data_IF_714808405879
#
_entry.id   IF_714808405879
#
_cell.length_a   1.000
_cell.length_b   1.000
_cell.length_c   1.000
_cell.angle_alpha   90.00
_cell.angle_beta   90.00
_cell.angle_gamma   90.00
#
_symmetry.space_group_name_H-M   'P 1'
#
loop_
_entity.id
_entity.type
_entity.pdbx_description
1 polymer ?
#
# COMPACT_ATOMS: atom_id res chain seq x y z
N UNK A 1 -8.65 47.73 -7.53
CA UNK A 1 -9.93 47.31 -7.81
C UNK A 1 -10.35 46.55 -8.84
N UNK A 2 -11.88 45.26 -8.05
CA UNK A 2 -11.67 43.90 -8.27
C UNK A 2 -11.80 43.06 -9.84
N UNK A 3 -11.32 42.20 -9.52
CA UNK A 3 -12.07 41.05 -10.38
C UNK A 3 -12.97 40.19 -9.96
N UNK A 4 -13.92 39.96 -10.55
CA UNK A 4 -15.22 39.21 -10.23
C UNK A 4 -15.52 38.17 -11.71
N UNK A 5 -15.07 36.96 -10.90
CA UNK A 5 -15.44 35.60 -11.19
C UNK A 5 -17.64 35.40 -10.95
N UNK A 6 -17.58 34.90 -12.15
CA UNK A 6 -18.73 34.23 -12.09
C UNK A 6 -18.84 33.03 -13.31
N UNK A 7 -18.72 31.92 -12.57
CA UNK A 7 -18.94 30.98 -13.67
C UNK A 7 -20.66 29.73 -13.16
N UNK A 8 -21.43 30.11 -14.30
CA UNK A 8 -23.09 29.59 -13.24
C UNK A 8 -23.25 28.59 -15.31
N UNK A 9 -23.67 27.26 -14.31
CA UNK A 9 -24.10 25.81 -14.97
C UNK A 9 -25.21 25.55 -14.43
N UNK A 10 -25.93 25.42 -15.61
CA UNK A 10 -27.42 24.80 -15.00
C UNK A 10 -27.79 24.30 -16.87
N UNK A 11 -28.17 23.28 -16.98
CA UNK A 11 -29.10 22.45 -17.87
C UNK A 11 -28.92 21.07 -17.81
N UNK A 12 -30.17 20.78 -16.84
CA UNK A 12 -30.02 19.46 -17.11
C UNK A 12 -31.43 19.29 -18.18
N UNK A 13 -31.24 18.52 -19.02
CA UNK A 13 -32.86 17.62 -19.15
C UNK A 13 -32.38 15.73 -19.19
N UNK A 14 -33.35 14.99 -18.29
CA UNK A 14 -34.41 14.33 -18.37
C UNK A 14 -34.01 12.83 -19.32
N UNK A 15 -34.62 11.74 -18.61
CA UNK A 15 -34.74 10.34 -18.63
C UNK A 15 -35.65 9.71 -19.63
N UNK A 16 -35.64 8.51 -20.47
CA UNK A 16 -36.30 7.94 -21.13
C UNK A 16 -35.66 6.35 -20.36
N UNK A 17 -35.67 5.07 -19.64
CA UNK A 17 -37.21 4.48 -19.78
C UNK A 17 -37.35 3.37 -21.22
N UNK A 18 -37.15 2.34 -20.67
CA UNK A 18 -36.98 0.76 -21.20
C UNK A 18 -36.22 -0.52 -20.74
N UNK A 19 -37.17 -1.22 -20.21
CA UNK A 19 -37.44 -2.71 -19.96
C UNK A 19 -38.66 -3.08 -20.37
N UNK A 20 -38.92 -4.41 -20.69
CA UNK A 20 -38.28 -5.63 -20.89
C UNK A 20 -39.21 -6.65 -22.16
N UNK A 21 -38.57 -7.66 -23.16
CA UNK A 21 -39.29 -8.02 -23.92
C UNK A 21 -38.11 -9.73 -23.55
N UNK A 22 -38.62 -10.63 -23.40
CA UNK A 22 -38.29 -12.35 -23.19
C UNK A 22 -37.83 -12.48 -24.44
N UNK A 23 -37.01 -14.41 -24.00
CA UNK A 23 -38.03 -15.12 -25.77
C UNK A 23 -37.55 -16.44 -24.56
N UNK A 24 -38.45 -17.19 -24.64
CA UNK A 24 -39.18 -18.54 -23.91
C UNK A 24 -38.88 -19.88 -24.93
N UNK A 25 -38.04 -20.53 -24.71
CA UNK A 25 -38.84 -22.36 -24.93
C UNK A 25 -37.48 -22.85 -26.14
N UNK A 26 -36.99 -24.21 -25.14
CA UNK A 26 -36.80 -25.65 -26.29
C UNK A 26 -35.67 -25.43 -26.92
N UNK A 27 -34.88 -26.69 -26.57
CA UNK A 27 -35.45 -27.94 -26.88
C UNK A 27 -34.90 -29.12 -26.25
N UNK A 28 -34.81 -30.26 -26.45
CA UNK A 28 -34.46 -31.54 -25.61
C UNK A 28 -33.89 -32.32 -26.76
N UNK A 29 -33.60 -33.54 -26.27
CA UNK A 29 -32.72 -35.00 -26.66
C UNK A 29 -31.79 -35.50 -27.16
N UNK A 30 -31.11 -36.48 -25.80
CA UNK A 30 -31.42 -37.74 -25.72
C UNK A 30 -30.27 -38.51 -27.11
N UNK A 31 -29.69 -39.48 -26.07
CA UNK A 31 -29.03 -41.16 -26.74
C UNK A 31 -27.57 -40.92 -27.16
N UNK A 32 -26.85 -41.92 -27.04
CA UNK A 32 -26.98 -43.54 -26.37
C UNK A 32 -26.09 -44.20 -26.49
N UNK A 33 -25.06 -44.52 -25.24
CA UNK A 33 -24.35 -46.10 -25.45
C UNK A 33 -23.35 -46.58 -25.98
N UNK A 34 -22.06 -47.31 -25.56
CA UNK A 34 -20.87 -47.86 -26.00
C UNK A 34 -19.84 -48.15 -24.93
N UNK A 35 -20.93 -49.73 -24.30
CA UNK A 35 -19.83 -50.53 -23.80
C UNK A 35 -18.41 -51.43 -24.22
N UNK A 36 -17.50 -51.49 -23.33
CA UNK A 36 -17.04 -52.49 -23.62
C UNK A 36 -15.74 -52.61 -22.71
N UNK A 37 -15.52 -53.53 -21.60
CA UNK A 37 -14.19 -53.79 -20.81
C UNK A 37 -13.82 -55.16 -21.57
N UNK A 38 -13.02 -56.20 -21.59
CA UNK A 38 -12.43 -56.52 -20.54
C UNK A 38 -10.99 -57.02 -20.27
N UNK A 39 -10.18 -56.81 -19.18
CA UNK A 39 -9.41 -58.24 -19.02
C UNK A 39 -7.63 -57.46 -19.56
N UNK A 40 -6.42 -57.49 -18.80
CA UNK A 40 -5.87 -58.68 -18.41
C UNK A 40 -4.72 -57.87 -17.35
N UNK A 41 -4.42 -58.95 -16.45
CA UNK A 41 -4.20 -58.89 -15.10
C UNK A 41 -2.44 -59.15 -15.03
N UNK A 42 -1.74 -58.67 -14.63
CA UNK A 42 -0.03 -58.44 -14.10
C UNK A 42 -0.14 -58.06 -12.88
N UNK A 43 0.63 -58.65 -11.89
CA UNK A 43 0.56 -58.26 -10.02
C UNK A 43 2.17 -57.92 -10.30
N UNK A 44 2.93 -57.65 -9.37
CA UNK A 44 3.05 -56.41 -8.82
C UNK A 44 4.77 -56.28 -8.77
N UNK A 45 5.16 -54.94 -8.26
CA UNK A 45 6.67 -55.13 -7.65
C UNK A 45 6.53 -53.50 -6.97
N UNK A 46 7.18 -53.39 -5.18
CA UNK A 46 7.83 -52.51 -4.76
C UNK A 46 8.18 -51.54 -5.23
N UNK A 47 7.93 -50.05 -5.11
CA UNK A 47 8.74 -49.20 -4.69
C UNK A 47 8.47 -48.05 -3.88
N UNK A 48 8.71 -47.90 -3.01
CA UNK A 48 8.51 -46.77 -2.37
C UNK A 48 9.75 -45.79 -2.62
N UNK A 49 9.20 -44.44 -2.72
CA UNK A 49 9.42 -43.19 -2.16
C UNK A 49 8.92 -41.67 -2.66
N UNK A 50 8.88 -41.46 -1.73
CA UNK A 50 7.74 -39.64 -1.16
C UNK A 50 8.59 -38.73 -2.19
N UNK A 51 8.28 -37.71 -2.67
CA UNK A 51 8.32 -37.03 -3.07
C UNK A 51 6.97 -35.73 -2.95
N UNK A 52 7.05 -35.81 -2.23
CA UNK A 52 6.52 -34.01 -1.96
C UNK A 52 5.88 -33.10 -2.86
N UNK A 53 4.46 -33.57 -3.35
CA UNK A 53 3.81 -32.04 -3.57
C UNK A 53 4.01 -30.97 -2.80
N UNK A 54 4.05 -29.59 -3.68
CA UNK A 54 4.36 -28.63 -3.01
C UNK A 54 3.14 -28.05 -1.68
N UNK A 55 3.87 -28.65 -0.34
CA UNK A 55 2.90 -28.38 0.70
C UNK A 55 2.07 -26.93 0.56
N UNK A 56 0.86 -26.98 0.12
CA UNK A 56 0.04 -25.81 0.75
C UNK A 56 0.43 -25.22 1.75
N UNK A 57 1.48 -24.26 2.28
CA UNK A 57 1.70 -24.08 3.55
C UNK A 57 0.21 -23.13 3.72
N UNK A 58 -0.45 -23.95 4.47
CA UNK A 58 -1.28 -22.87 5.32
C UNK A 58 -0.64 -22.21 6.31
N UNK A 59 -0.39 -20.71 5.73
CA UNK A 59 0.19 -19.70 6.30
C UNK A 59 -0.71 -19.86 7.68
N UNK A 60 -0.54 -20.11 8.77
CA UNK A 60 -0.91 -19.79 10.40
C UNK A 60 -1.64 -18.70 10.39
N UNK A 61 -2.56 -17.68 10.37
CA UNK A 61 -3.14 -16.47 10.07
C UNK A 61 -2.26 -15.88 10.97
N UNK A 62 -1.33 -14.84 10.90
CA UNK A 62 -0.39 -14.37 11.45
C UNK A 62 -1.06 -12.79 12.10
N UNK A 63 -1.08 -13.15 13.27
CA UNK A 63 -1.78 -12.35 14.55
C UNK A 63 -0.85 -11.30 15.40
N UNK A 64 -1.82 -9.88 15.69
CA UNK A 64 -0.96 -9.02 16.41
C UNK A 64 -0.30 -7.74 15.48
N UNK A 65 -0.05 -7.27 16.48
CA UNK A 65 0.82 -5.59 15.52
C UNK A 65 1.74 -6.35 14.81
N UNK A 66 2.40 -7.25 14.98
CA UNK A 66 4.04 -7.33 14.54
C UNK A 66 3.32 -7.95 12.95
N UNK A 67 2.60 -9.07 13.05
CA UNK A 67 2.01 -9.28 11.40
C UNK A 67 1.13 -8.71 10.97
N UNK A 68 0.47 -7.76 11.03
CA UNK A 68 0.21 -6.13 10.60
C UNK A 68 1.60 -5.43 10.01
N UNK A 69 2.76 -5.50 10.63
CA UNK A 69 3.96 -5.11 9.79
C UNK A 69 4.59 -5.98 8.48
N UNK A 70 4.50 -7.39 9.42
CA UNK A 70 4.88 -8.52 7.94
C UNK A 70 4.03 -8.62 6.83
N UNK A 71 3.38 -8.40 7.23
CA UNK A 71 1.95 -8.59 5.68
C UNK A 71 2.56 -7.54 4.90
N UNK A 72 2.27 -5.85 5.53
CA UNK A 72 2.54 -4.90 4.75
C UNK A 72 4.08 -5.27 3.88
N UNK A 73 4.77 -5.34 4.77
CA UNK A 73 6.16 -5.52 4.42
C UNK A 73 6.08 -6.36 3.04
N UNK A 74 5.52 -7.55 2.78
CA UNK A 74 5.31 -8.45 1.97
C UNK A 74 4.58 -8.37 0.68
N UNK A 75 3.76 -6.91 1.06
CA UNK A 75 2.86 -6.82 -0.28
C UNK A 75 3.84 -5.78 -1.04
N UNK A 76 4.52 -5.21 -0.73
CA UNK A 76 5.40 -4.55 -1.62
C UNK A 76 5.90 -4.65 -2.61
N UNK A 77 6.66 -6.34 -2.53
CA UNK A 77 6.91 -6.77 -4.30
C UNK A 77 5.87 -6.90 -5.28
N UNK A 78 4.13 -6.83 -4.35
CA UNK A 78 3.68 -6.89 -5.39
C UNK A 78 2.76 -5.74 -6.24
N UNK A 79 3.42 -4.45 -5.42
CA UNK A 79 2.76 -3.19 -6.07
C UNK A 79 3.37 -2.76 -7.74
N UNK A 80 2.47 -2.12 -8.40
CA UNK A 80 3.00 -1.68 -9.64
C UNK A 80 4.48 -0.84 -9.59
N UNK A 81 5.15 -0.82 -10.61
CA UNK A 81 6.48 -0.60 -10.71
C UNK A 81 6.56 0.94 -10.56
N UNK A 82 7.25 1.29 -9.67
CA UNK A 82 7.47 2.78 -9.32
C UNK A 82 8.36 3.06 -11.11
N UNK A 83 9.47 3.05 -11.59
CA UNK A 83 9.96 3.33 -12.69
C UNK A 83 8.77 3.78 -13.62
N UNK A 84 7.49 2.76 -13.93
CA UNK A 84 6.36 3.11 -14.42
C UNK A 84 5.14 4.27 -13.80
N UNK A 85 5.96 5.60 -14.99
CA UNK A 85 5.03 6.96 -15.10
C UNK A 85 3.47 6.65 -15.48
N UNK A 86 2.70 5.89 -14.93
CA UNK A 86 1.07 5.64 -14.90
C UNK A 86 0.52 5.93 -13.88
N UNK A 87 -0.49 6.73 -13.92
CA UNK A 87 -0.82 7.40 -12.88
C UNK A 87 -1.57 6.79 -12.02
N UNK A 88 -2.31 5.62 -12.72
CA UNK A 88 -2.95 4.53 -11.76
C UNK A 88 -1.91 3.79 -10.90
N UNK A 89 -0.73 3.40 -11.51
CA UNK A 89 0.59 3.12 -10.20
C UNK A 89 0.56 3.88 -9.49
N UNK A 90 0.81 5.39 -9.97
CA UNK A 90 1.45 5.99 -9.08
C UNK A 90 0.38 6.13 -7.60
N UNK A 91 -0.90 6.28 -7.75
CA UNK A 91 -2.24 6.42 -7.08
C UNK A 91 -1.98 5.05 -5.85
N UNK A 92 -1.52 3.66 -6.61
CA UNK A 92 -1.76 2.91 -5.50
C UNK A 92 -0.18 2.51 -4.63
N UNK A 93 0.75 2.86 -5.32
CA UNK A 93 2.05 3.23 -4.61
C UNK A 93 1.90 4.50 -3.61
N UNK A 94 1.38 5.60 -3.67
CA UNK A 94 0.58 6.52 -3.05
C UNK A 94 -0.40 5.85 -1.59
N UNK A 95 -1.40 5.06 -1.71
CA UNK A 95 -1.97 4.46 -0.58
C UNK A 95 -1.22 3.48 0.08
N UNK A 96 -0.71 2.85 -0.45
CA UNK A 96 0.42 2.10 -0.10
C UNK A 96 1.24 2.52 1.13
N UNK A 97 1.87 3.82 0.52
CA UNK A 97 2.87 4.70 1.06
C UNK A 97 2.15 5.41 2.59
N UNK A 98 1.18 5.64 2.33
CA UNK A 98 -0.23 6.09 3.05
C UNK A 98 -0.47 4.64 4.27
N UNK A 99 -0.45 3.82 3.86
CA UNK A 99 -1.06 2.51 4.86
C UNK A 99 0.37 2.58 5.75
N UNK A 100 1.71 2.40 5.20
CA UNK A 100 3.10 2.67 5.88
C UNK A 100 3.36 3.44 7.23
N UNK A 101 3.05 4.97 6.75
CA UNK A 101 2.83 5.92 7.46
C UNK A 101 1.65 5.48 8.65
N UNK A 102 0.68 6.01 8.30
CA UNK A 102 -0.52 5.58 9.24
C UNK A 102 0.03 3.81 10.35
N UNK A 103 0.69 3.13 9.55
CA UNK A 103 0.69 2.06 10.99
C UNK A 103 2.26 2.38 11.53
N UNK A 104 3.26 3.23 11.13
CA UNK A 104 4.61 3.73 11.74
C UNK A 104 3.35 4.73 12.94
N UNK A 105 2.67 5.40 12.70
CA UNK A 105 2.10 6.64 13.91
C UNK A 105 1.18 5.56 14.47
N UNK A 106 0.89 3.98 14.65
CA UNK A 106 0.28 3.68 15.68
C UNK A 106 1.12 3.77 16.97
N UNK A 107 2.27 3.59 16.58
CA UNK A 107 3.41 2.81 17.64
C UNK A 107 3.27 4.40 18.74
N UNK A 108 3.30 5.66 18.20
CA UNK A 108 3.49 6.79 18.76
C UNK A 108 2.10 7.50 19.35
N UNK A 109 0.84 6.64 18.58
CA UNK A 109 -0.26 6.98 18.75
C UNK A 109 -0.69 7.25 20.19
N UNK A 110 -1.70 8.03 20.83
CA UNK A 110 -2.38 8.28 21.97
C UNK A 110 -4.03 7.24 21.65
N UNK A 111 -4.10 6.99 20.32
CA UNK A 111 -5.03 6.75 19.87
C UNK A 111 -4.85 5.58 18.60
N UNK A 112 -4.37 4.33 18.88
CA UNK A 112 -4.48 3.47 18.17
C UNK A 112 -4.94 2.50 17.69
N UNK A 113 -6.42 2.74 18.15
CA UNK A 113 -7.68 2.39 17.43
C UNK A 113 -8.37 3.04 16.54
N UNK A 114 -8.22 4.16 16.24
CA UNK A 114 -8.29 5.00 15.02
C UNK A 114 -7.34 4.86 13.71
N UNK A 115 -6.04 4.91 14.26
CA UNK A 115 -5.30 4.69 13.24
C UNK A 115 -5.23 3.05 12.61
N UNK A 116 -5.95 2.28 13.20
CA UNK A 116 -6.13 0.92 12.76
C UNK A 116 -7.22 1.03 11.87
N UNK A 117 -8.37 1.58 12.61
CA UNK A 117 -9.73 2.17 11.61
C UNK A 117 -8.95 2.68 9.92
N UNK A 118 -8.19 3.82 10.14
CA UNK A 118 -7.80 4.57 9.12
C UNK A 118 -7.11 3.56 8.10
N UNK A 119 -6.18 2.53 8.60
CA UNK A 119 -5.53 1.85 8.33
C UNK A 119 -6.56 0.77 6.95
N UNK A 120 -7.50 -0.03 8.03
CA UNK A 120 -8.90 -0.96 7.14
C UNK A 120 -9.36 0.47 6.28
N UNK A 121 -9.81 1.50 6.06
CA UNK A 121 -9.80 2.23 4.94
C UNK A 121 -9.64 2.32 4.16
N UNK A 122 -7.87 2.65 4.15
CA UNK A 122 -6.46 2.54 3.26
C UNK A 122 -6.49 0.99 2.81
N UNK A 123 -7.01 0.08 3.34
CA UNK A 123 -6.49 -1.31 2.84
C UNK A 123 -7.56 -1.09 1.86
N UNK A 124 -9.23 -1.35 2.15
CA UNK A 124 -10.27 -0.90 0.81
C UNK A 124 -9.91 -0.18 -0.68
N UNK A 125 -9.21 1.09 0.32
CA UNK A 125 -9.05 2.08 -1.27
C UNK A 125 -7.71 1.41 -2.32
N UNK A 126 -7.02 0.68 -1.60
CA UNK A 126 -5.76 -0.17 -2.08
C UNK A 126 -6.31 -1.35 -2.67
N UNK A 127 -7.27 -1.82 -2.73
CA UNK A 127 -7.84 -3.10 -3.28
C UNK A 127 -8.44 -2.27 -4.34
N UNK A 128 -9.49 -1.53 -4.30
CA UNK A 128 -9.59 -0.63 -5.52
C UNK A 128 -8.98 -0.03 -6.75
N UNK A 129 -8.36 0.48 -6.24
CA UNK A 129 -7.27 0.98 -7.01
C UNK A 129 -6.41 -0.46 -7.93
N UNK A 130 -6.20 -1.47 -7.31
CA UNK A 130 -5.86 -2.67 -7.90
C UNK A 130 -6.56 -3.20 -8.68
N UNK A 131 -8.08 -3.65 -8.48
CA UNK A 131 -9.07 -3.60 -9.47
C UNK A 131 -8.87 -2.88 -10.28
N UNK A 132 -8.90 -1.65 -10.26
CA UNK A 132 -9.13 -0.85 -11.56
C UNK A 132 -7.71 -0.75 -12.34
N UNK A 133 -6.37 -1.05 -11.67
CA UNK A 133 -5.56 -0.85 -12.75
C UNK A 133 -5.46 -2.03 -13.70
N UNK A 134 -6.19 -3.07 -13.61
CA UNK A 134 -6.20 -4.08 -14.85
C UNK A 134 -7.82 -4.92 -14.88
N UNK A 135 -9.02 -4.05 -15.02
CA UNK A 135 -10.10 -5.07 -14.94
C UNK A 135 -10.44 -6.24 -15.40
N UNK A 136 -9.39 -6.50 -16.49
CA UNK A 136 -9.32 -7.89 -17.65
C UNK A 136 -8.13 -9.14 -16.54
N UNK A 137 -7.47 -8.45 -16.11
CA UNK A 137 -6.47 -9.28 -15.18
C UNK A 137 -6.54 -9.75 -13.67
N UNK A 138 -7.04 -8.83 -13.00
CA UNK A 138 -7.42 -8.64 -12.04
C UNK A 138 -6.51 -8.10 -10.77
N UNK A 139 -6.78 -8.37 -9.37
CA UNK A 139 -5.65 -8.35 -8.19
C UNK A 139 -4.73 -9.91 -8.60
N UNK A 140 -3.42 -9.69 -8.49
CA UNK A 140 -2.79 -10.95 -8.55
C UNK A 140 -3.22 -11.54 -7.34
N UNK A 141 -2.99 -13.09 -7.34
CA UNK A 141 -3.70 -14.15 -6.38
C UNK A 141 -3.18 -13.95 -5.04
N UNK A 142 -2.00 -13.80 -4.98
CA UNK A 142 -0.55 -14.00 -3.62
C UNK A 142 -0.91 -11.88 -3.06
N UNK A 143 -1.14 -10.90 -3.81
CA UNK A 143 -1.74 -9.80 -3.24
C UNK A 143 -2.93 -9.70 -2.62
N UNK A 144 -3.82 -10.19 -3.38
CA UNK A 144 -5.52 -10.58 -2.67
C UNK A 144 -4.90 -11.37 -1.47
N UNK A 145 -4.40 -12.52 -1.29
CA UNK A 145 -4.02 -13.17 -0.29
C UNK A 145 -3.74 -12.54 1.34
N UNK A 146 -2.66 -11.42 0.63
CA UNK A 146 -2.05 -10.66 1.53
C UNK A 146 -3.39 -9.53 1.77
N UNK A 147 -3.95 -9.21 1.07
CA UNK A 147 -4.95 -7.87 1.65
C UNK A 147 -6.17 -8.94 2.47
N UNK A 148 -6.41 -9.64 2.14
CA UNK A 148 -7.10 -10.95 3.09
C UNK A 148 -6.77 -10.94 4.54
N UNK A 149 -5.25 -11.35 4.57
CA UNK A 149 -4.63 -11.29 5.51
C UNK A 149 -4.79 -10.44 6.27
N UNK A 150 -4.55 -9.30 5.62
CA UNK A 150 -4.06 -7.71 6.60
C UNK A 150 -5.62 -7.49 6.93
N UNK A 151 -6.48 -7.32 6.19
CA UNK A 151 -8.37 -7.74 6.37
C UNK A 151 -8.28 -8.12 7.98
N UNK A 152 -8.19 -9.36 7.93
CA UNK A 152 -8.32 -10.35 9.02
C UNK A 152 -7.85 -9.67 10.33
N UNK A 153 -6.48 -9.62 10.04
CA UNK A 153 -5.43 -9.00 11.19
C UNK A 153 -5.84 -8.11 11.95
N UNK A 154 -6.30 -7.16 10.84
CA UNK A 154 -6.68 -5.64 11.83
C UNK A 154 -8.34 -5.77 11.98
N UNK A 155 -9.03 -6.67 11.58
CA UNK A 155 -10.36 -7.15 12.56
C UNK A 155 -9.63 -7.43 13.73
N UNK A 156 -8.86 -8.46 14.01
CA UNK A 156 -8.85 -8.91 14.97
C UNK A 156 -8.51 -8.26 15.87
N UNK A 157 -7.68 -7.38 15.46
CA UNK A 157 -6.59 -6.85 16.52
C UNK A 157 -7.70 -5.51 16.77
N UNK A 158 -8.98 -5.14 16.33
CA UNK A 158 -10.12 -3.85 16.47
C UNK A 158 -10.60 -5.13 17.66
N UNK A 159 -11.36 -5.74 17.02
CA UNK A 159 -11.87 -7.07 18.65
C UNK A 159 -11.73 -7.61 19.53
N UNK A 160 -10.42 -7.16 19.82
CA UNK A 160 -9.46 -7.89 20.57
C UNK A 160 -9.29 -6.60 21.93
N UNK A 161 -9.55 -5.39 20.97
CA UNK A 161 -9.05 -3.65 22.29
C UNK A 161 -7.56 -3.73 21.70
N UNK A 162 -7.46 -2.40 20.96
CA UNK A 162 -6.25 -2.31 20.85
C UNK A 162 -5.58 -1.30 21.94
N UNK A 163 -4.68 -1.82 22.88
CA UNK A 163 -3.71 -1.20 24.02
C UNK A 163 -3.01 -1.42 23.66
N UNK A 164 -2.24 -0.38 24.93
CA UNK A 164 -0.45 -0.48 24.70
C UNK A 164 -0.09 -1.08 25.04
N UNK A 165 -0.38 -2.37 25.44
CA UNK A 165 0.43 -3.84 25.93
C UNK A 165 0.53 -4.31 24.42
N UNK A 166 -1.05 -4.20 23.88
CA UNK A 166 -0.80 -5.06 22.20
C UNK A 166 0.26 -4.96 21.42
N UNK A 167 0.49 -3.22 21.46
CA UNK A 167 1.75 -2.80 20.77
C UNK A 167 2.76 -3.30 21.21
N UNK A 168 3.03 -3.13 22.29
CA UNK A 168 4.39 -3.47 23.25
C UNK A 168 4.67 -4.69 22.86
N UNK A 169 3.67 -5.92 22.99
CA UNK A 169 3.89 -7.08 22.92
C UNK A 169 4.30 -7.86 21.36
N UNK A 170 3.51 -7.22 20.19
CA UNK A 170 4.17 -6.63 18.72
C UNK A 170 5.03 -6.11 18.89
N UNK A 171 5.85 -5.26 19.20
CA UNK A 171 7.19 -4.77 19.32
C UNK A 171 8.45 -5.83 19.60
N UNK A 172 7.83 -6.63 21.11
CA UNK A 172 9.04 -7.22 21.78
C UNK A 172 9.07 -8.34 20.54
N UNK A 173 7.82 -9.00 20.22
CA UNK A 173 7.98 -10.06 18.82
C UNK A 173 8.87 -9.84 18.15
N UNK A 174 8.73 -8.89 17.19
CA UNK A 174 9.51 -8.18 16.28
C UNK A 174 11.05 -8.10 16.50
N UNK A 175 11.28 -7.89 17.71
CA UNK A 175 12.49 -7.60 18.27
C UNK A 175 13.28 -8.90 18.67
N UNK A 176 12.76 -9.93 19.20
CA UNK A 176 12.81 -11.54 20.06
C UNK A 176 12.92 -12.29 18.85
N UNK A 177 12.71 -11.74 17.32
CA UNK A 177 12.75 -12.89 16.25
C UNK A 177 11.53 -13.82 16.21
N UNK A 178 10.59 -13.62 17.00
CA UNK A 178 10.01 -14.85 17.60
C UNK A 178 8.33 -14.54 16.58
N UNK A 179 8.21 -14.25 14.88
CA UNK A 179 7.27 -14.55 14.04
C UNK A 179 6.82 -15.72 14.05
N UNK A 180 5.23 -15.79 14.65
CA UNK A 180 5.02 -17.13 13.82
C UNK A 180 4.69 -16.96 12.39
N UNK A 181 6.09 -16.13 11.67
CA UNK A 181 5.84 -16.12 10.27
C UNK A 181 7.41 -16.52 10.10
N UNK A 182 7.38 -17.89 9.07
CA UNK A 182 8.85 -17.29 8.12
C UNK A 182 9.04 -16.54 7.58
N UNK A 183 9.59 -15.11 7.84
CA UNK A 183 9.95 -14.52 7.21
C UNK A 183 11.26 -14.78 6.23
N UNK A 184 10.34 -15.12 5.07
CA UNK A 184 11.43 -15.45 4.10
C UNK A 184 12.76 -14.48 4.26
N UNK A 185 14.28 -15.22 3.91
CA UNK A 185 15.25 -14.22 4.52
C UNK A 185 15.03 -12.95 3.42
N UNK A 186 15.10 -11.56 4.41
CA UNK A 186 15.31 -10.22 4.04
C UNK A 186 16.52 -10.79 3.21
N UNK A 187 16.71 -10.51 1.61
CA UNK A 187 17.65 -10.44 0.75
C UNK A 187 18.46 -9.07 1.52
N UNK A 188 19.95 -9.28 2.23
CA UNK A 188 20.71 -9.24 2.79
C UNK A 188 20.88 -7.57 2.20
N UNK A 189 20.65 -5.93 2.45
CA UNK A 189 20.68 -5.12 1.72
C UNK A 189 22.41 -5.52 1.08
N UNK A 190 22.32 -5.55 0.22
CA UNK A 190 23.60 -5.17 -0.25
C UNK A 190 24.19 -3.65 0.55
N UNK A 191 25.49 -3.80 1.04
CA UNK A 191 25.27 -2.58 1.56
C UNK A 191 26.11 -1.88 0.21
N UNK A 192 26.00 -1.03 -0.74
CA UNK A 192 25.53 -0.50 -1.79
C UNK A 192 26.80 0.54 -1.77
N UNK A 193 27.20 1.54 0.07
CA UNK A 193 28.10 1.73 -0.17
C UNK A 193 29.21 1.47 1.50
N UNK A 194 30.66 1.59 1.38
CA UNK A 194 31.34 1.08 2.28
C UNK A 194 30.33 2.12 3.82
N UNK A 195 30.84 1.92 4.49
CA UNK A 195 30.23 2.37 5.73
C UNK A 195 31.48 4.01 5.85
N UNK A 196 32.38 3.92 5.76
CA UNK A 196 33.22 4.99 5.61
C UNK A 196 32.99 6.44 4.41
N UNK A 197 32.47 5.51 3.26
CA UNK A 197 31.94 6.45 2.38
C UNK A 197 30.28 7.46 2.76
N UNK A 198 29.84 6.69 3.49
CA UNK A 198 28.00 6.52 4.51
C UNK A 198 28.68 8.13 5.47
N UNK A 199 29.43 8.11 6.39
CA UNK A 199 30.23 9.01 7.20
C UNK A 199 30.25 10.28 6.57
N UNK A 200 31.03 9.79 5.50
CA UNK A 200 31.58 11.31 4.74
C UNK A 200 30.15 11.76 4.12
N UNK A 201 29.24 11.10 3.70
CA UNK A 201 28.13 11.62 2.88
C UNK A 201 27.24 13.02 3.72
N UNK A 202 26.91 11.75 5.30
CA UNK A 202 26.26 12.16 6.53
C UNK A 202 26.74 13.69 6.98
N UNK A 203 28.11 13.93 6.87
CA UNK A 203 28.98 15.21 7.26
C UNK A 203 28.99 16.20 6.15
N UNK A 204 29.47 15.61 5.15
CA UNK A 204 29.00 16.77 3.38
C UNK A 204 27.67 16.88 3.62
N UNK A 205 26.25 16.42 4.14
CA UNK A 205 24.97 16.75 4.02
C UNK A 205 24.64 17.51 5.19
N UNK A 206 25.33 17.77 6.32
CA UNK A 206 24.83 18.42 7.47
C UNK A 206 25.69 19.90 7.54
N UNK A 207 27.07 19.92 6.53
CA UNK A 207 27.50 21.02 5.93
C UNK A 207 26.69 21.74 5.26
N UNK A 208 26.42 21.01 4.03
CA UNK A 208 25.63 21.89 2.80
C UNK A 208 24.12 22.55 3.45
N UNK A 209 23.48 21.16 4.61
CA UNK A 209 22.26 21.84 5.33
C UNK A 209 22.71 23.24 6.14
N UNK A 210 23.88 23.81 6.86
CA UNK A 210 24.26 24.53 7.41
C UNK A 210 24.61 25.61 6.64
N UNK A 211 25.51 25.52 5.77
CA UNK A 211 25.21 26.65 4.14
C UNK A 211 24.14 26.87 3.81
N UNK A 212 23.00 26.07 3.04
CA UNK A 212 21.69 26.30 3.44
C UNK A 212 20.76 27.05 4.06
N UNK A 213 21.39 27.15 5.35
CA UNK A 213 20.24 28.12 6.57
C UNK A 213 21.13 29.79 6.56
N UNK A 214 22.41 29.13 6.69
CA UNK A 214 22.88 30.71 6.46
C UNK A 214 22.88 31.64 5.12
N UNK A 215 22.59 31.23 4.24
CA UNK A 215 22.34 31.68 3.01
C UNK A 215 20.75 32.19 2.87
N UNK A 216 19.89 31.42 3.67
CA UNK A 216 18.36 31.52 3.46
C UNK A 216 18.03 32.92 4.53
N UNK A 217 19.43 33.09 5.61
CA UNK A 217 19.19 33.87 6.96
C UNK A 217 19.76 35.16 5.98
N UNK A 218 20.50 35.18 5.64
CA UNK A 218 21.19 36.16 4.70
C UNK A 218 20.22 36.96 3.43
N UNK A 219 19.68 35.94 2.70
CA UNK A 219 18.76 36.37 1.57
C UNK A 219 17.44 36.56 2.55
N UNK A 220 16.87 36.21 3.80
CA UNK A 220 16.07 37.40 4.79
C UNK A 220 16.01 38.91 4.82
N UNK A 221 18.02 38.96 5.36
CA UNK A 221 18.03 39.73 5.95
C UNK A 221 18.11 41.16 5.04
N UNK A 222 18.32 40.44 3.48
CA UNK A 222 18.82 41.51 2.40
C UNK A 222 17.02 41.81 1.85
N UNK A 223 16.26 40.94 2.17
CA UNK A 223 14.68 41.13 1.46
C UNK A 223 14.50 42.07 2.36
N UNK A 224 14.54 42.31 3.23
CA UNK A 224 14.09 42.96 4.74
C UNK A 224 14.83 44.35 4.73
N UNK A 225 15.81 44.67 4.16
CA UNK A 225 16.87 45.91 3.77
C UNK A 225 16.24 46.36 2.36
N UNK A 226 15.86 45.53 1.45
CA UNK A 226 15.47 46.13 0.13
C UNK A 226 13.91 46.61 0.16
N UNK A 227 13.14 46.08 1.07
CA UNK A 227 11.80 46.17 1.63
C UNK A 227 11.91 47.91 2.25
N UNK A 228 12.62 48.13 3.44
CA UNK A 228 12.89 49.53 3.61
C UNK A 228 12.78 50.35 2.83
N UNK A 229 14.32 50.38 2.35
CA UNK A 229 14.42 50.63 1.27
C UNK A 229 13.40 51.58 0.26
N UNK A 230 12.92 50.77 -0.38
CA UNK A 230 11.49 51.15 -1.40
C UNK A 230 10.69 51.70 -0.48
N UNK A 231 9.85 51.25 1.11
CA UNK A 231 9.33 52.29 1.85
C UNK A 231 9.94 53.43 1.88
N UNK A 232 10.92 53.95 2.02
CA UNK A 232 12.05 55.31 2.16
C UNK A 232 11.85 55.93 0.58
N UNK A 233 12.15 55.02 -0.15
CA UNK A 233 12.11 55.66 -1.83
C UNK A 233 10.32 56.25 -1.97
N UNK A 234 9.50 55.07 -1.79
CA UNK A 234 7.98 55.63 -2.17
C UNK A 234 7.30 56.54 -1.13
N UNK A 235 8.13 56.43 -0.08
CA UNK A 235 7.61 58.13 0.88
C UNK A 235 8.08 59.19 0.62
N UNK A 236 9.66 59.37 0.30
CA UNK A 236 10.19 60.26 -0.04
C UNK A 236 8.95 61.02 -1.74
N UNK A 237 9.27 59.83 -2.33
CA UNK A 237 8.38 59.98 -3.86
C UNK A 237 7.09 60.70 -3.94
N UNK A 238 6.70 60.24 -2.70
CA UNK A 238 5.00 60.90 -2.52
C UNK A 238 5.04 62.21 -1.96
N UNK A 239 6.15 62.87 -1.67
CA UNK A 239 6.51 64.35 -1.20
C UNK A 239 7.28 65.22 -2.43
N UNK A 240 7.16 64.70 -3.64
CA UNK A 240 7.47 65.76 -4.55
C UNK A 240 6.43 65.59 -5.58
#
# INVERSE_FOLDING_TARGET
MAIAFAFQALHNPTSVSRAPVGNLLETAITLQTGLQQPSDSVKPLTNMDTSQSPAMISRTARRGHAAVAAILTDMDRYLPSDTINRQDYRRCRTVYGLMNTTYRRIDDSEQPGKEYRDLQGLEAELRTHLNNLNAAKGIPIKMREYLDELRDAINDALARGISTEFILEGITDMIDGKPNSQTDPQPKLAKMMPDTKYKKVCVDLAEAKKKIQKLNDENNALTMRVKRLEMERDRSSRWL
#
